data_IF_164771858045
#
_entry.id   IF_164771858045
#
_cell.length_a   1.000
_cell.length_b   1.000
_cell.length_c   1.000
_cell.angle_alpha   90.00
_cell.angle_beta   90.00
_cell.angle_gamma   90.00
#
_symmetry.space_group_name_H-M   'P 1'
#
loop_
_entity.id
_entity.type
_entity.pdbx_description
1 polymer ?
#
# COMPACT_ATOMS: atom_id res chain seq x y z
N UNK A 1 14.70 3.56 13.01
CA UNK A 1 13.25 4.86 12.55
C UNK A 1 11.99 4.37 12.65
N UNK A 2 11.13 5.45 13.18
CA UNK A 2 10.01 5.19 13.14
C UNK A 2 9.08 6.13 12.18
N UNK A 3 8.06 5.83 11.60
CA UNK A 3 7.48 6.29 10.62
C UNK A 3 6.52 7.70 11.51
N UNK A 4 6.88 8.68 10.99
CA UNK A 4 5.95 9.88 12.03
C UNK A 4 5.56 10.48 11.16
N UNK A 5 4.65 11.76 11.44
CA UNK A 5 3.88 11.97 10.07
C UNK A 5 4.94 13.21 8.91
N UNK A 6 5.72 13.62 9.45
CA UNK A 6 6.50 14.31 8.66
C UNK A 6 7.14 13.56 7.91
N UNK A 7 7.64 12.21 8.39
CA UNK A 7 8.10 11.14 7.08
C UNK A 7 7.24 10.65 6.38
N UNK A 8 6.13 10.46 6.64
CA UNK A 8 5.19 10.14 5.78
C UNK A 8 4.29 11.19 5.07
N UNK A 9 4.52 12.34 4.99
CA UNK A 9 4.03 13.57 4.34
C UNK A 9 4.98 13.96 3.07
N UNK A 10 6.95 13.44 3.54
CA UNK A 10 7.41 13.64 2.31
C UNK A 10 7.41 12.38 1.72
N UNK A 11 6.97 10.67 2.12
CA UNK A 11 6.63 10.23 0.97
C UNK A 11 5.61 10.31 0.33
N UNK A 12 4.37 10.58 0.94
CA UNK A 12 2.95 10.94 0.21
C UNK A 12 3.73 12.19 -1.01
N UNK A 13 3.74 12.90 -0.68
CA UNK A 13 4.67 14.13 -1.63
C UNK A 13 5.35 13.54 -2.60
N UNK A 14 6.68 12.68 -2.90
CA UNK A 14 7.10 12.24 -3.57
C UNK A 14 6.05 11.20 -4.66
N UNK A 15 5.48 10.44 -4.13
CA UNK A 15 4.30 9.47 -4.61
C UNK A 15 3.44 9.96 -5.27
N UNK A 16 2.81 11.81 -4.85
CA UNK A 16 2.26 12.29 -5.43
C UNK A 16 2.61 13.38 -6.99
N UNK A 17 4.55 13.86 -6.41
CA UNK A 17 4.86 14.08 -7.97
C UNK A 17 5.20 12.70 -9.05
N UNK A 18 5.36 11.88 -8.54
CA UNK A 18 5.24 10.70 -9.32
C UNK A 18 4.13 10.47 -10.05
N UNK A 19 2.72 10.24 -9.63
CA UNK A 19 1.43 10.60 -10.02
C UNK A 19 1.22 11.27 -11.07
N UNK A 20 1.14 13.01 -11.32
CA UNK A 20 1.70 13.90 -11.74
C UNK A 20 2.53 13.57 -12.77
N UNK A 21 3.61 13.15 -12.89
CA UNK A 21 4.28 13.05 -14.00
C UNK A 21 3.77 11.82 -15.15
N UNK A 22 3.31 10.38 -14.87
CA UNK A 22 2.78 10.17 -15.02
C UNK A 22 1.49 10.04 -16.04
N UNK A 23 0.75 11.50 -15.41
CA UNK A 23 -0.56 11.50 -15.61
C UNK A 23 -2.02 10.64 -15.06
N UNK A 24 -1.81 9.62 -13.69
CA UNK A 24 -2.50 9.41 -13.27
C UNK A 24 -2.70 9.76 -11.81
N UNK A 25 -4.06 10.17 -11.88
CA UNK A 25 -4.45 10.52 -10.31
C UNK A 25 -4.75 9.17 -8.82
N UNK A 26 -3.69 9.54 -8.12
CA UNK A 26 -4.08 8.30 -7.38
C UNK A 26 -4.38 8.98 -5.63
N UNK A 27 -4.77 7.49 -5.05
CA UNK A 27 -4.83 7.68 -3.73
C UNK A 27 -3.40 7.18 -3.19
N UNK A 28 -2.82 7.74 -2.12
CA UNK A 28 -1.79 6.99 -1.39
C UNK A 28 -1.83 7.03 0.00
N UNK A 29 -1.41 5.86 0.62
CA UNK A 29 -2.03 5.65 1.98
C UNK A 29 -0.30 5.30 2.49
N UNK A 30 -0.03 5.67 3.98
CA UNK A 30 1.04 5.45 4.41
C UNK A 30 0.80 4.89 5.53
N UNK A 31 1.14 3.85 6.13
CA UNK A 31 1.09 3.06 7.56
C UNK A 31 2.35 2.97 8.61
N UNK A 32 2.37 3.71 9.66
CA UNK A 32 3.52 3.21 10.66
C UNK A 32 3.44 2.04 10.89
N UNK A 33 4.82 2.07 11.69
CA UNK A 33 5.32 0.52 12.61
C UNK A 33 3.88 -0.05 13.23
N UNK A 34 3.17 0.67 13.66
CA UNK A 34 2.15 -0.39 14.57
C UNK A 34 0.86 -0.64 13.65
N UNK A 35 1.20 -0.32 12.24
CA UNK A 35 0.49 -1.38 11.55
C UNK A 35 -1.09 -0.41 11.42
N UNK A 36 -1.36 0.93 11.75
CA UNK A 36 -1.89 1.91 11.71
C UNK A 36 -1.63 2.97 10.52
N UNK A 37 -2.91 3.60 10.24
CA UNK A 37 -2.89 4.95 9.00
C UNK A 37 -2.35 5.96 9.68
N UNK A 38 -0.89 6.28 8.99
CA UNK A 38 -0.52 7.45 9.31
C UNK A 38 -0.80 8.85 8.82
N UNK A 39 -0.85 8.42 7.52
CA UNK A 39 -1.41 9.74 6.05
C UNK A 39 -2.04 9.06 5.24
N UNK A 40 -3.04 9.72 4.65
CA UNK A 40 -3.41 9.60 3.49
C UNK A 40 -4.11 10.74 2.88
N UNK A 41 -3.40 10.81 1.13
CA UNK A 41 -3.89 11.46 0.35
C UNK A 41 -4.17 11.16 -0.89
N UNK A 42 -5.32 12.09 -1.23
CA UNK A 42 -6.83 11.41 -2.81
C UNK A 42 -5.95 12.71 -3.92
N UNK A 43 -6.04 12.33 -4.80
CA UNK A 43 -5.47 12.55 -5.95
C UNK A 43 -7.23 13.31 -6.90
N UNK A 44 -7.61 14.67 -6.98
CA UNK A 44 -8.84 14.81 -7.65
C UNK A 44 -8.76 14.08 -8.93
N UNK A 45 -9.71 13.20 -9.28
CA UNK A 45 -10.20 12.36 -10.63
C UNK A 45 -9.37 10.72 -10.40
N UNK A 46 -8.95 10.90 -9.00
CA UNK A 46 -8.28 9.19 -8.76
C UNK A 46 -10.25 8.23 -8.33
N UNK A 47 -10.07 7.33 -9.10
CA UNK A 47 -10.95 6.36 -8.67
C UNK A 47 -11.35 5.91 -7.65
N UNK A 48 -12.91 6.48 -7.15
CA UNK A 48 -13.35 6.36 -5.52
C UNK A 48 -13.11 5.00 -4.99
N UNK A 49 -13.06 3.80 -5.16
CA UNK A 49 -12.52 2.44 -4.75
C UNK A 49 -11.40 2.36 -4.10
N UNK A 50 -10.24 3.75 -4.76
CA UNK A 50 -8.54 4.14 -4.42
C UNK A 50 -8.68 4.08 -2.54
N UNK A 51 -9.91 4.86 -2.25
CA UNK A 51 -10.11 5.28 -0.52
C UNK A 51 -9.68 3.84 0.48
N UNK A 52 -10.51 3.10 -0.21
CA UNK A 52 -10.37 1.91 0.58
C UNK A 52 -9.18 1.04 0.08
N UNK A 53 -8.64 1.02 -1.63
CA UNK A 53 -7.80 -0.18 -1.76
C UNK A 53 -6.18 0.11 -1.50
N UNK A 54 -6.10 1.51 -1.27
CA UNK A 54 -4.72 2.13 -1.03
C UNK A 54 -4.30 1.87 0.19
N UNK A 55 -5.10 2.15 1.49
CA UNK A 55 -5.05 1.69 2.95
C UNK A 55 -4.52 -0.29 3.22
N UNK A 56 -5.69 -0.59 2.06
CA UNK A 56 -5.51 -1.78 2.51
C UNK A 56 -4.03 -2.94 1.88
N UNK A 57 -3.93 -1.82 0.74
CA UNK A 57 -2.47 -2.53 0.10
C UNK A 57 -1.25 -2.26 1.08
N UNK A 58 -1.50 -0.97 1.60
CA UNK A 58 -0.17 -0.70 2.38
C UNK A 58 -0.68 -1.56 3.64
N UNK A 59 -1.83 -1.80 4.21
CA UNK A 59 -1.81 -3.02 4.91
C UNK A 59 -0.97 -4.06 4.91
N UNK A 60 -1.49 -4.47 3.97
CA UNK A 60 -1.01 -5.80 3.29
C UNK A 60 0.74 -6.23 3.81
N UNK A 61 0.96 -5.15 2.54
CA UNK A 61 2.55 -5.11 2.86
C UNK A 61 3.04 -4.82 4.43
N UNK A 62 2.76 -4.53 4.65
CA UNK A 62 2.91 -4.43 6.41
C UNK A 62 2.87 -5.77 6.95
N UNK A 63 1.80 -6.30 6.78
CA UNK A 63 1.28 -7.45 7.64
C UNK A 63 2.76 -8.36 6.79
N UNK A 64 2.41 -8.60 5.81
CA UNK A 64 3.14 -9.76 4.82
C UNK A 64 4.04 -9.32 5.08
N UNK A 65 5.40 -8.42 4.90
CA UNK A 65 6.70 -7.73 5.04
C UNK A 65 6.88 -8.02 3.68
N UNK A 66 5.81 -7.85 2.46
CA UNK A 66 6.31 -8.06 1.06
C UNK A 66 6.00 -7.10 0.63
N UNK A 67 5.84 -6.89 -1.05
CA UNK A 67 4.96 -6.09 -2.21
C UNK A 67 3.49 -6.72 -2.23
N UNK A 68 2.86 -6.49 -2.59
CA UNK A 68 1.23 -6.21 -2.69
C UNK A 68 1.56 -7.18 -4.17
N UNK A 69 2.45 -6.72 -4.65
CA UNK A 69 2.91 -7.35 -6.30
C UNK A 69 3.54 -8.64 -6.21
N UNK A 70 4.24 -9.06 -5.75
CA UNK A 70 5.01 -10.55 -5.21
C UNK A 70 4.10 -11.07 -4.71
N UNK A 71 3.15 -10.91 -3.35
CA UNK A 71 2.18 -11.70 -2.99
C UNK A 71 1.30 -12.53 -4.08
N UNK A 72 0.83 -11.48 -5.13
CA UNK A 72 -0.22 -11.97 -6.64
C UNK A 72 0.30 -13.98 -6.66
N UNK A 73 1.56 -13.73 -6.74
CA UNK A 73 2.10 -14.88 -7.18
C UNK A 73 1.74 -16.31 -6.44
N UNK A 74 2.18 -15.42 -5.15
CA UNK A 74 2.01 -16.81 -3.81
C UNK A 74 0.71 -17.53 -3.70
N UNK A 75 -0.55 -16.28 -4.34
CA UNK A 75 -1.78 -16.55 -4.07
C UNK A 75 -2.30 -16.98 -5.36
N UNK A 76 -1.98 -17.51 -6.43
CA UNK A 76 -2.73 -17.86 -7.35
C UNK A 76 -2.81 -19.73 -7.10
N UNK A 77 -3.92 -20.33 -8.02
CA UNK A 77 -4.56 -21.46 -7.81
C UNK A 77 -2.88 -22.71 -7.53
N UNK A 78 -3.10 -23.11 -6.31
CA UNK A 78 -2.01 -24.30 -6.41
C UNK A 78 -0.80 -23.63 -5.62
N UNK A 79 -0.48 -22.76 -5.56
CA UNK A 79 0.49 -21.96 -4.50
C UNK A 79 -0.11 -21.61 -2.89
N UNK A 80 1.10 -21.37 -2.13
CA UNK A 80 1.21 -21.97 -0.89
C UNK A 80 -0.06 -20.83 -0.36
N UNK A 81 0.06 -19.96 -0.72
CA UNK A 81 -0.85 -18.61 -0.17
C UNK A 81 -2.46 -18.63 -1.04
N UNK A 82 -2.71 -19.52 -1.56
CA UNK A 82 -4.07 -19.21 -2.40
C UNK A 82 -5.37 -19.41 -1.29
N UNK A 83 -6.11 -18.58 -1.60
CA UNK A 83 -6.96 -18.87 -0.99
C UNK A 83 -7.16 -16.82 0.62
N UNK A 84 -6.20 -16.69 0.72
CA UNK A 84 -5.50 -15.65 1.76
C UNK A 84 -6.21 -14.25 1.68
N UNK A 85 -6.78 -14.11 0.47
CA UNK A 85 -7.81 -12.84 0.46
C UNK A 85 -9.12 -13.11 0.80
N UNK A 86 -9.16 -14.44 0.70
CA UNK A 86 -11.05 -14.60 1.06
C UNK A 86 -10.80 -15.46 3.06
N UNK A 87 -9.75 -15.40 3.27
CA UNK A 87 -9.79 -16.27 4.74
C UNK A 87 -9.24 -14.90 5.40
N UNK A 88 -8.33 -13.19 5.09
CA UNK A 88 -8.44 -12.66 5.72
C UNK A 88 -8.69 -11.27 5.46
N UNK A 89 -9.65 -10.25 6.53
CA UNK A 89 -10.25 -9.72 5.58
C UNK A 89 -8.83 -8.37 5.56
N UNK A 90 -9.30 -7.51 4.65
CA UNK A 90 -8.45 -6.12 4.13
C UNK A 90 -7.02 -6.46 3.57
N UNK A 91 -7.00 -7.61 2.77
CA UNK A 91 -5.86 -8.32 2.37
C UNK A 91 -6.00 -8.25 0.86
N UNK A 92 -5.13 -7.25 -0.25
CA UNK A 92 -4.79 -6.63 -1.56
C UNK A 92 -4.01 -7.83 -1.74
N UNK A 93 -4.55 -8.99 -2.86
CA UNK A 93 -3.15 -9.71 -3.72
C UNK A 93 -3.10 -8.69 -5.40
N UNK A 94 -2.84 -8.10 -5.55
CA UNK A 94 -2.38 -7.43 -6.20
C UNK A 94 -1.89 -6.11 -6.37
N UNK A 95 -0.57 -5.49 -7.19
CA UNK A 95 0.33 -4.51 -7.05
C UNK A 95 -0.35 -3.01 -6.30
N UNK A 96 0.85 -2.31 -5.72
CA UNK A 96 0.83 -1.17 -5.20
C UNK A 96 1.24 -1.10 -4.09
N UNK A 97 1.13 -2.13 -2.80
CA UNK A 97 1.38 -2.02 -1.43
C UNK A 97 2.87 -2.26 -1.34
N UNK A 98 3.99 -1.58 -0.49
CA UNK A 98 5.20 -1.50 -0.74
C UNK A 98 5.27 -1.15 0.57
N UNK A 99 6.62 -2.12 1.15
CA UNK A 99 6.92 -2.49 2.32
C UNK A 99 7.97 -0.77 2.66
N UNK A 100 7.86 0.15 3.52
CA UNK A 100 9.24 0.83 3.62
C UNK A 100 9.88 0.35 4.70
N UNK A 101 11.18 0.22 4.19
CA UNK A 101 12.75 -0.28 4.61
C UNK A 101 13.63 0.79 5.30
N UNK A 102 14.18 1.03 5.97
CA UNK A 102 15.18 1.86 6.56
C UNK A 102 16.56 1.00 6.81
N UNK A 103 17.47 1.55 6.05
CA UNK A 103 18.92 0.94 5.84
C UNK A 103 19.63 1.65 7.34
N UNK A 104 19.57 0.45 8.30
CA UNK A 104 20.64 1.08 9.25
C UNK A 104 22.01 1.07 8.85
#
# INVERSE_FOLDING_TARGET
MKINLTIAENIANKCFEKAKKINIPMSIAIIGNDGQLVHFKRMDGALPISIELAPAKAYTAYSLRMTTEKLKTLTEPGEMLYGLDTSCENIVIFGGGIPIKFNN
#
